data_IF_222910794239
#
_entry.id   IF_222910794239
#
_cell.length_a   1.000
_cell.length_b   1.000
_cell.length_c   1.000
_cell.angle_alpha   90.00
_cell.angle_beta   90.00
_cell.angle_gamma   90.00
#
_symmetry.space_group_name_H-M   'P 1'
#
loop_
_entity.id
_entity.type
_entity.pdbx_description
1 polymer ?
#
# COMPACT_ATOMS: atom_id res chain seq x y z
N UNK A 1 -28.00 7.80 1.73
CA UNK A 1 -28.41 6.53 2.57
C UNK A 1 -27.47 5.88 3.76
N UNK A 2 -25.67 6.07 2.96
CA UNK A 2 -24.92 5.45 4.13
C UNK A 2 -24.78 3.44 3.57
N UNK A 3 -25.41 2.80 2.90
CA UNK A 3 -25.87 1.79 2.45
C UNK A 3 -24.22 1.71 1.60
N UNK A 4 -23.59 0.51 2.46
CA UNK A 4 -22.69 -0.64 1.46
C UNK A 4 -22.82 -1.52 1.20
N UNK A 5 -22.64 -1.39 -1.04
CA UNK A 5 -22.55 -2.67 -1.54
C UNK A 5 -21.31 -3.06 -1.97
N UNK A 6 -20.90 -4.41 -1.91
CA UNK A 6 -19.78 -5.49 -2.14
C UNK A 6 -19.54 -5.47 -3.17
N UNK A 7 -18.41 -4.81 -4.02
CA UNK A 7 -18.66 -4.84 -5.46
C UNK A 7 -17.48 -6.05 -5.88
N UNK A 8 -16.66 -6.31 -5.19
CA UNK A 8 -15.69 -7.07 -5.00
C UNK A 8 -14.60 -7.56 -4.02
N UNK A 9 -14.46 -8.62 -4.38
CA UNK A 9 -13.23 -9.33 -3.38
C UNK A 9 -11.82 -9.76 -4.30
N UNK A 10 -10.57 -9.23 -4.20
CA UNK A 10 -9.34 -9.38 -4.69
C UNK A 10 -8.54 -9.51 -3.74
N UNK A 11 -7.59 -10.56 -4.24
CA UNK A 11 -6.48 -11.14 -3.74
C UNK A 11 -5.64 -9.89 -3.65
N UNK A 12 -4.63 -10.10 -2.03
CA UNK A 12 -3.51 -8.99 -2.30
C UNK A 12 -2.01 -9.53 -1.69
N UNK A 13 -1.93 -10.91 -2.28
CA UNK A 13 -0.63 -12.14 -1.82
C UNK A 13 -0.63 -12.53 -3.13
N UNK A 14 0.28 -13.18 -3.88
CA UNK A 14 1.08 -13.71 -4.54
C UNK A 14 0.32 -15.61 -4.40
N UNK A 15 -0.65 -15.52 -5.78
CA UNK A 15 -0.87 -17.47 -5.59
C UNK A 15 0.01 -17.85 -4.78
N UNK A 16 0.78 -17.68 -5.30
CA UNK A 16 1.28 -19.25 -4.44
C UNK A 16 2.52 -19.36 -3.05
N UNK A 17 1.96 -18.31 -2.43
CA UNK A 17 1.97 -17.41 -1.21
C UNK A 17 1.36 -18.76 0.40
N UNK A 18 2.52 -19.30 0.66
CA UNK A 18 1.95 -20.10 1.87
C UNK A 18 2.54 -19.51 2.88
N UNK A 19 1.87 -19.34 3.89
CA UNK A 19 1.71 -18.62 5.20
C UNK A 19 0.80 -17.73 5.67
N UNK A 20 1.05 -17.10 6.75
CA UNK A 20 -0.27 -16.29 7.53
C UNK A 20 0.15 -14.88 7.22
N UNK A 21 -0.79 -13.93 7.08
CA UNK A 21 -0.64 -12.67 6.07
C UNK A 21 -1.94 -12.10 6.51
N UNK A 22 -2.00 -10.24 7.06
CA UNK A 22 -2.50 -10.08 7.66
C UNK A 22 -2.85 -8.39 7.05
N UNK A 23 -3.96 -7.99 5.85
CA UNK A 23 -4.30 -6.91 5.71
C UNK A 23 -3.95 -5.67 7.07
N UNK A 24 -3.72 -4.79 6.81
CA UNK A 24 -3.57 -3.31 7.62
C UNK A 24 -4.36 -1.87 7.47
N UNK A 25 -4.08 -1.87 6.56
CA UNK A 25 -4.45 -0.87 5.52
C UNK A 25 -4.20 -0.43 4.08
N UNK A 26 -4.96 0.58 3.73
CA UNK A 26 -5.33 0.88 2.14
C UNK A 26 -5.31 1.76 1.93
N UNK A 27 -4.73 2.75 0.64
CA UNK A 27 -5.01 4.17 0.44
C UNK A 27 -4.85 4.11 -0.86
N UNK A 28 -6.01 5.35 -1.64
CA UNK A 28 -6.10 5.59 -3.12
C UNK A 28 -5.50 7.18 -3.32
N UNK A 29 -5.22 6.70 -4.46
CA UNK A 29 -3.87 8.13 -4.72
C UNK A 29 -5.35 9.18 -4.90
N UNK A 30 -5.01 10.63 -4.40
CA UNK A 30 -6.22 11.89 -5.02
C UNK A 30 -7.04 12.17 -5.97
N UNK A 31 -6.29 11.64 -7.37
CA UNK A 31 -7.01 11.31 -8.25
C UNK A 31 -7.79 10.29 -8.74
N UNK A 32 -7.80 9.28 -7.52
CA UNK A 32 -8.93 8.02 -7.52
C UNK A 32 -8.20 7.15 -8.26
N UNK A 33 -7.01 7.19 -9.08
CA UNK A 33 -6.69 6.56 -10.23
C UNK A 33 -5.89 4.59 -9.42
N UNK A 34 -5.37 4.81 -8.56
CA UNK A 34 -4.52 3.90 -7.79
C UNK A 34 -4.78 3.83 -6.48
N UNK A 35 -4.60 2.32 -5.89
CA UNK A 35 -4.73 2.00 -4.80
C UNK A 35 -3.83 1.61 -3.75
N UNK A 36 -3.15 1.33 -2.93
CA UNK A 36 -2.25 0.44 -2.24
C UNK A 36 -2.56 -0.59 -1.13
N UNK A 37 -2.28 -1.36 -0.41
CA UNK A 37 -2.40 -2.16 0.44
C UNK A 37 -1.49 -2.88 0.83
N UNK A 38 -1.36 -2.90 2.49
CA UNK A 38 -0.43 -3.74 3.27
C UNK A 38 -0.88 -5.39 3.58
N UNK A 39 0.41 -5.94 3.20
CA UNK A 39 0.12 -7.51 3.91
C UNK A 39 1.23 -7.89 4.80
N UNK A 40 0.88 -7.41 6.27
CA UNK A 40 1.68 -7.59 7.28
C UNK A 40 1.60 -9.22 7.07
N UNK A 41 2.99 -9.83 7.50
CA UNK A 41 3.78 -10.95 7.60
C UNK A 41 4.17 -11.83 6.58
N UNK A 42 3.78 -11.15 4.56
CA UNK A 42 4.52 -11.40 3.40
C UNK A 42 5.50 -10.31 3.45
N UNK A 43 5.02 -9.22 4.40
CA UNK A 43 5.82 -7.70 4.46
C UNK A 43 6.23 -7.38 2.65
N UNK A 44 4.50 -6.82 2.13
CA UNK A 44 4.46 -6.55 0.77
C UNK A 44 3.22 -5.63 0.94
N UNK A 45 3.52 -4.71 -0.81
CA UNK A 45 2.26 -4.05 -0.56
C UNK A 45 2.15 -4.57 -2.07
N UNK A 46 0.43 -4.39 -2.18
CA UNK A 46 -0.11 -4.78 -3.62
C UNK A 46 -0.96 -3.19 -3.89
N UNK A 47 -0.41 -3.53 -5.05
CA UNK A 47 -0.89 -2.12 -6.39
C UNK A 47 -1.62 -2.47 -6.96
N UNK A 48 -2.89 -1.44 -7.23
CA UNK A 48 -3.93 -1.81 -7.89
C UNK A 48 -4.19 -0.62 -9.02
N UNK A 49 -4.72 -0.58 -9.84
CA UNK A 49 -5.66 -0.01 -10.83
C UNK A 49 -6.72 0.42 -10.35
N UNK A 50 -7.76 1.39 -9.96
CA UNK A 50 -9.06 1.44 -9.79
C UNK A 50 -9.74 1.73 -11.45
N UNK A 51 -10.42 0.89 -12.06
CA UNK A 51 -11.16 0.75 -13.05
C UNK A 51 -12.32 1.77 -12.78
N UNK A 52 -12.62 2.20 -14.14
CA UNK A 52 -13.89 2.95 -14.03
C UNK A 52 -14.84 3.22 -14.03
N UNK A 53 -15.42 1.59 -13.33
CA UNK A 53 -16.58 0.85 -12.50
C UNK A 53 -16.32 1.05 -11.07
N UNK A 54 -14.99 1.14 -11.01
CA UNK A 54 -15.11 1.18 -9.43
C UNK A 54 -13.87 0.04 -8.43
N UNK A 55 -14.24 -1.16 -10.03
CA UNK A 55 -13.13 -2.26 -9.48
C UNK A 55 -11.64 -1.88 -9.33
N UNK A 56 -10.95 -2.97 -8.81
CA UNK A 56 -9.35 -2.90 -8.95
C UNK A 56 -9.38 -4.19 -9.77
N UNK A 57 -8.10 -3.43 -10.28
CA UNK A 57 -7.20 -4.25 -10.82
C UNK A 57 -5.65 -4.43 -10.66
N UNK A 58 -4.88 -6.02 -10.04
CA UNK A 58 -3.53 -5.95 -9.63
C UNK A 58 -2.39 -5.08 -10.52
N UNK A 59 -1.63 -4.55 -10.34
CA UNK A 59 -0.63 -3.90 -10.85
C UNK A 59 0.47 -4.89 -10.70
N UNK A 60 1.21 -4.89 -9.29
CA UNK A 60 1.86 -5.77 -8.79
C UNK A 60 2.07 -5.54 -7.27
N UNK A 61 3.18 -7.01 -6.97
CA UNK A 61 3.04 -7.27 -5.45
C UNK A 61 4.61 -6.82 -5.21
N UNK A 62 4.78 -5.37 -4.49
CA UNK A 62 6.02 -5.45 -3.82
C UNK A 62 6.16 -5.48 -2.42
N UNK A 63 8.24 -5.62 -2.31
CA UNK A 63 8.29 -5.48 -0.96
C UNK A 63 8.21 -4.23 -0.04
N UNK A 64 7.56 -4.18 1.10
CA UNK A 64 7.66 -3.32 2.00
C UNK A 64 9.04 -2.54 2.46
N UNK A 65 10.16 -2.94 2.44
CA UNK A 65 11.32 -2.84 2.80
C UNK A 65 11.29 -2.99 4.22
N UNK A 66 10.53 -3.53 4.93
CA UNK A 66 10.60 -3.62 6.20
C UNK A 66 9.40 -4.30 6.80
N UNK A 67 9.47 -5.48 7.90
CA UNK A 67 8.41 -5.94 8.37
C UNK A 67 7.42 -5.39 9.01
N UNK A 68 6.36 -6.32 8.68
CA UNK A 68 5.05 -5.66 9.21
C UNK A 68 4.25 -3.90 8.92
N UNK A 69 4.69 -4.25 7.88
CA UNK A 69 3.36 -2.93 7.10
C UNK A 69 2.38 -2.36 7.64
N UNK A 70 2.43 -1.38 8.45
CA UNK A 70 0.92 -1.43 9.56
C UNK A 70 0.15 -0.37 8.70
N UNK A 71 0.57 1.12 8.12
CA UNK A 71 0.07 1.99 7.59
C UNK A 71 0.63 2.41 6.45
N UNK A 72 0.27 3.27 5.81
CA UNK A 72 0.49 4.11 4.49
C UNK A 72 0.05 5.30 4.64
N UNK A 73 0.59 6.06 3.90
CA UNK A 73 1.11 7.52 3.19
C UNK A 73 0.65 7.66 2.08
N UNK A 74 -0.02 8.58 1.20
CA UNK A 74 0.26 9.10 0.14
C UNK A 74 0.23 10.57 0.08
N UNK A 75 0.67 11.28 -0.16
CA UNK A 75 1.21 12.75 -0.46
C UNK A 75 0.39 13.49 -1.18
N UNK A 76 -0.13 14.55 -0.55
CA UNK A 76 -1.66 15.17 -1.57
C UNK A 76 -1.65 15.41 -2.87
N UNK A 77 -0.07 15.47 -3.48
CA UNK A 77 0.26 15.41 -4.96
C UNK A 77 0.18 14.19 -5.62
N UNK A 78 -0.30 13.18 -4.77
CA UNK A 78 -0.08 11.51 -5.63
C UNK A 78 1.26 11.15 -6.45
N UNK A 79 2.38 11.67 -5.26
CA UNK A 79 3.41 11.29 -6.23
C UNK A 79 4.52 10.23 -4.84
N UNK A 80 4.21 10.70 -3.95
CA UNK A 80 5.23 9.29 -3.42
C UNK A 80 3.81 8.98 -2.33
N UNK A 81 4.60 7.37 -1.76
CA UNK A 81 4.02 6.26 -0.90
C UNK A 81 4.89 5.88 0.00
N UNK A 82 4.07 6.41 1.48
CA UNK A 82 5.03 6.07 2.45
C UNK A 82 4.28 4.79 3.58
N UNK A 83 5.60 4.06 3.54
CA UNK A 83 4.95 3.27 4.78
C UNK A 83 6.08 2.94 5.85
N UNK A 84 4.57 3.04 6.71
CA UNK A 84 5.32 2.50 8.14
C UNK A 84 5.32 1.02 8.43
N UNK A 85 6.53 0.38 8.43
CA UNK A 85 7.03 -0.58 8.91
C UNK A 85 7.07 -1.11 10.34
N UNK A 86 5.99 -1.16 11.33
CA UNK A 86 6.20 -1.21 12.73
C UNK A 86 6.77 -2.48 13.51
N UNK A 87 6.50 -3.32 12.90
CA UNK A 87 7.86 -4.39 13.31
C UNK A 87 9.04 -4.47 12.84
N UNK A 88 9.47 -3.98 11.76
CA UNK A 88 10.78 -3.59 11.02
C UNK A 88 11.08 -2.10 11.90
N UNK A 89 10.46 -1.17 12.32
CA UNK A 89 10.77 -0.37 12.94
C UNK A 89 11.76 0.85 11.73
N UNK A 90 10.99 0.60 10.62
CA UNK A 90 11.40 1.98 9.43
C UNK A 90 10.00 2.60 8.70
N UNK A 91 10.67 3.45 8.09
CA UNK A 91 9.80 3.68 7.16
C UNK A 91 10.41 3.83 6.07
N UNK A 92 9.64 3.39 4.99
CA UNK A 92 9.74 3.40 3.52
C UNK A 92 9.20 3.95 3.05
N UNK A 93 9.91 4.99 1.77
CA UNK A 93 9.32 5.86 0.59
C UNK A 93 9.18 5.32 -0.59
N UNK A 94 8.51 5.60 -1.57
CA UNK A 94 8.63 4.78 -3.05
C UNK A 94 7.64 6.10 -3.66
N UNK A 95 8.26 6.53 -4.94
CA UNK A 95 8.17 7.20 -5.87
C UNK A 95 6.74 6.02 -6.43
N UNK A 96 5.70 7.19 -6.59
CA UNK A 96 4.06 6.03 -7.73
C UNK A 96 4.77 6.95 -8.96
N UNK A 97 4.07 5.82 -9.98
CA UNK A 97 4.46 6.31 -11.64
C UNK A 97 2.95 7.01 -12.01
N UNK A 98 3.34 8.21 -12.22
CA UNK A 98 1.85 8.67 -12.39
C UNK A 98 0.78 8.19 -13.67
N UNK A 99 1.36 7.38 -14.19
CA UNK A 99 0.37 6.81 -15.71
C UNK A 99 0.47 5.47 -15.29
N UNK A 100 1.26 4.40 -14.62
CA UNK A 100 1.09 3.19 -14.43
C UNK A 100 0.88 2.81 -12.96
N UNK A 101 0.75 3.66 -12.18
CA UNK A 101 0.66 3.38 -10.67
C UNK A 101 1.68 2.25 -10.07
N UNK A 102 2.42 1.77 -10.30
CA UNK A 102 3.64 0.97 -10.21
C UNK A 102 4.66 1.90 -9.18
N UNK A 103 5.10 1.29 -7.98
CA UNK A 103 5.87 2.32 -7.24
C UNK A 103 7.25 1.77 -7.63
N UNK A 104 8.35 2.37 -6.87
CA UNK A 104 9.77 2.23 -6.61
C UNK A 104 10.31 3.22 -5.63
N UNK A 105 11.18 2.06 -4.68
CA UNK A 105 12.04 2.53 -3.84
C UNK A 105 12.70 3.81 -3.98
N UNK A 106 12.68 4.98 -2.53
CA UNK A 106 13.50 6.14 -3.12
C UNK A 106 13.80 6.05 -1.83
N UNK A 107 15.57 6.19 -2.07
CA UNK A 107 16.37 6.39 -1.05
C UNK A 107 16.79 4.96 -0.20
N UNK A 108 17.21 5.44 1.07
CA UNK A 108 17.46 4.71 2.38
C UNK A 108 16.16 4.50 2.75
N UNK A 109 15.60 3.27 3.89
CA UNK A 109 14.29 3.41 4.71
C UNK A 109 15.13 4.39 6.05
N UNK A 110 14.10 5.01 6.75
CA UNK A 110 14.04 6.12 7.37
C UNK A 110 13.54 5.17 9.41
N UNK A 111 14.51 4.97 9.59
CA UNK A 111 14.72 4.40 11.12
C UNK A 111 13.73 5.02 12.42
N UNK A 112 12.58 4.51 12.38
CA UNK A 112 11.96 4.84 13.69
C UNK A 112 11.51 4.01 14.16
N UNK A 113 11.46 3.97 15.71
CA UNK A 113 10.87 3.08 16.53
C UNK A 113 9.15 2.56 16.28
N UNK A 114 8.91 1.32 16.23
CA UNK A 114 7.54 0.97 15.53
C UNK A 114 6.74 1.73 15.40
N UNK A 115 6.59 2.69 14.26
CA UNK A 115 5.57 3.41 13.51
C UNK A 115 4.49 2.98 13.41
N UNK A 116 3.71 3.65 13.68
CA UNK A 116 1.89 2.77 13.40
C UNK A 116 0.90 3.23 13.16
N UNK A 117 1.15 4.68 12.36
CA UNK A 117 0.53 5.94 11.70
C UNK A 117 0.99 6.86 11.03
N UNK A 118 1.24 7.42 10.33
CA UNK A 118 1.29 9.05 9.40
C UNK A 118 0.39 9.45 9.17
N UNK A 119 0.99 11.07 9.42
CA UNK A 119 0.17 12.45 9.29
C UNK A 119 0.65 12.97 8.28
N UNK A 120 0.00 13.85 7.11
CA UNK A 120 0.72 14.56 5.91
C UNK A 120 -0.04 15.33 6.42
N UNK A 121 0.85 17.18 6.53
CA UNK A 121 0.86 18.27 7.25
C UNK A 121 0.60 19.10 5.54
#
# INVERSE_FOLDING_TARGET
NGHLNKKQTIATLPADFEGTSHTADVKITPDGRFAYGTNRGHDSLACYKVLANGTLELIEIVESLGGGPQNLAVTPDGKLLICANMAGSNLALFKISQTAGNITPIGKVHEIVSPSCIMIR
#
